data_IF_114682139841
#
_entry.id   IF_114682139841
#
_cell.length_a   1.000
_cell.length_b   1.000
_cell.length_c   1.000
_cell.angle_alpha   90.00
_cell.angle_beta   90.00
_cell.angle_gamma   90.00
#
_symmetry.space_group_name_H-M   'P 1'
#
loop_
_entity.id
_entity.type
_entity.pdbx_description
1 polymer ?
#
# COMPACT_ATOMS: atom_id res chain seq x y z
N UNK A 1 13.45 -1.80 7.95
CA UNK A 1 12.92 -2.57 6.93
C UNK A 1 11.47 -1.84 5.99
N UNK A 2 11.42 -2.84 4.96
CA UNK A 2 10.31 -2.27 4.43
C UNK A 2 9.05 -3.59 4.74
N UNK A 3 7.30 -2.64 5.03
CA UNK A 3 6.72 -2.88 5.80
C UNK A 3 4.94 -2.97 5.23
N UNK A 4 4.41 -3.84 4.13
CA UNK A 4 3.25 -3.86 4.03
C UNK A 4 1.99 -2.60 4.73
N UNK A 5 1.65 -1.87 4.55
CA UNK A 5 0.85 -0.85 5.36
C UNK A 5 -1.12 -0.79 4.42
N UNK A 6 -0.60 -1.63 3.38
CA UNK A 6 -1.88 -1.94 2.74
C UNK A 6 -1.70 -2.49 1.50
N UNK A 7 -2.96 -3.90 0.87
CA UNK A 7 -3.11 -4.57 0.27
C UNK A 7 -4.33 -4.44 -0.45
N UNK A 8 -4.20 -4.36 -2.18
CA UNK A 8 -5.84 -4.18 -2.70
C UNK A 8 -5.62 -5.33 -4.12
N UNK A 9 -6.54 -5.63 -4.44
CA UNK A 9 -7.08 -6.45 -5.72
C UNK A 9 -6.93 -5.27 -6.88
N UNK A 10 -6.98 -4.09 -6.60
CA UNK A 10 -7.74 -2.86 -7.74
C UNK A 10 -6.18 -1.86 -7.79
N UNK A 11 -5.70 -1.88 -9.03
CA UNK A 11 -4.46 -1.09 -9.27
C UNK A 11 -4.99 0.35 -9.12
N UNK A 12 -6.07 0.68 -9.44
CA UNK A 12 -6.41 2.24 -9.28
C UNK A 12 -6.45 2.42 -7.61
N UNK A 13 -6.54 1.91 -7.02
CA UNK A 13 -6.52 1.84 -5.23
C UNK A 13 -5.04 2.04 -4.99
N UNK A 14 -4.69 0.80 -5.50
CA UNK A 14 -3.07 1.01 -5.26
C UNK A 14 -2.26 1.86 -5.32
N UNK A 15 -2.29 2.60 -7.05
CA UNK A 15 -1.58 3.76 -7.19
C UNK A 15 -2.31 5.40 -6.65
N UNK A 16 -3.44 5.08 -5.94
CA UNK A 16 -3.92 6.12 -5.25
C UNK A 16 -3.75 6.62 -3.93
N UNK A 17 -3.11 4.77 -2.99
CA UNK A 17 -2.28 5.02 -2.00
C UNK A 17 -0.70 5.07 -2.09
N UNK A 18 -0.63 5.04 -2.92
CA UNK A 18 0.92 5.06 -3.54
C UNK A 18 0.67 6.90 -3.40
N UNK A 19 0.01 7.40 -4.08
CA UNK A 19 0.15 8.72 -4.12
C UNK A 19 -0.07 9.84 -3.36
N UNK A 20 -1.34 9.51 -2.62
CA UNK A 20 -1.57 9.61 -1.10
C UNK A 20 -0.22 10.03 -0.07
N UNK A 21 0.27 8.76 0.01
CA UNK A 21 1.45 8.61 0.75
C UNK A 21 2.64 9.05 0.42
N UNK A 22 2.90 9.44 -0.70
CA UNK A 22 4.42 9.79 -1.22
C UNK A 22 3.70 11.78 -1.46
N UNK A 23 2.25 11.98 -1.11
CA UNK A 23 2.84 13.61 -1.37
C UNK A 23 2.69 14.11 0.26
N UNK A 24 2.44 12.89 0.65
CA UNK A 24 3.03 13.24 2.56
C UNK A 24 4.22 13.65 2.89
N UNK A 25 4.82 12.71 1.89
CA UNK A 25 6.83 12.80 1.90
C UNK A 25 7.14 11.40 2.20
N UNK A 26 6.24 10.33 2.24
CA UNK A 26 6.51 8.86 2.85
C UNK A 26 7.69 8.56 1.45
N UNK A 27 8.36 7.21 2.08
CA UNK A 27 9.19 6.53 0.87
C UNK A 27 7.94 5.35 0.86
N UNK A 28 7.61 5.22 -0.32
CA UNK A 28 6.02 4.27 -0.63
C UNK A 28 6.94 3.30 -1.47
N UNK A 29 6.64 1.84 -2.14
CA UNK A 29 6.77 0.91 -2.93
C UNK A 29 5.44 0.37 -3.25
N UNK A 30 5.22 -0.27 -4.26
CA UNK A 30 4.06 -0.95 -4.55
C UNK A 30 4.81 -2.31 -4.95
N UNK A 31 4.44 -3.47 -4.53
CA UNK A 31 4.73 -5.14 -5.01
C UNK A 31 3.85 -5.36 -5.74
N UNK A 32 3.74 -6.39 -6.77
CA UNK A 32 2.71 -6.87 -7.47
C UNK A 32 2.75 -8.95 -7.24
N UNK A 33 2.33 -9.28 -6.23
CA UNK A 33 2.00 -10.47 -5.78
C UNK A 33 1.23 -11.32 -6.59
N UNK A 34 1.25 -12.73 -6.92
CA UNK A 34 0.75 -13.73 -7.78
C UNK A 34 0.87 -14.41 -7.11
N UNK A 35 -0.41 -14.72 -6.47
CA UNK A 35 -0.60 -16.12 -5.49
C UNK A 35 -1.29 -17.50 -6.80
N UNK A 36 0.13 -18.20 -6.76
CA UNK A 36 0.25 -19.48 -7.90
C UNK A 36 -0.64 -19.95 -7.81
N UNK A 37 -1.39 -20.42 -7.28
CA UNK A 37 -2.37 -21.70 -6.87
C UNK A 37 -3.98 -21.47 -6.76
N UNK A 38 -4.63 -20.33 -6.72
CA UNK A 38 -6.07 -20.58 -6.82
C UNK A 38 -7.08 -19.87 -7.89
N UNK A 39 -6.84 -19.45 -8.58
CA UNK A 39 -7.40 -18.10 -9.62
C UNK A 39 -5.94 -16.57 -9.44
N UNK A 40 -5.56 -17.09 -10.58
CA UNK A 40 -5.19 -15.39 -11.33
C UNK A 40 -5.69 -14.49 -10.08
N UNK A 41 -5.53 -13.90 -8.75
CA UNK A 41 -5.68 -12.89 -8.57
C UNK A 41 -4.57 -12.16 -8.00
N UNK A 42 -3.89 -11.21 -8.94
CA UNK A 42 -3.20 -9.94 -8.80
C UNK A 42 -3.32 -9.20 -7.76
N UNK A 43 -2.44 -9.33 -6.65
CA UNK A 43 -2.59 -8.36 -5.60
C UNK A 43 -1.18 -7.42 -5.65
N UNK A 44 -1.65 -6.40 -4.78
CA UNK A 44 -0.79 -5.20 -5.02
C UNK A 44 -0.53 -4.73 -3.50
N UNK A 45 0.81 -4.95 -2.90
CA UNK A 45 1.14 -4.88 -1.46
C UNK A 45 1.45 -3.23 -1.89
N UNK A 46 1.51 -2.51 -0.75
CA UNK A 46 1.72 -1.08 -0.74
C UNK A 46 2.27 -1.21 0.64
N UNK A 47 3.88 -0.61 0.55
CA UNK A 47 5.15 -0.89 1.77
C UNK A 47 5.52 0.67 1.91
N UNK A 48 5.59 1.21 3.24
CA UNK A 48 6.83 2.04 3.54
C UNK A 48 7.66 1.58 4.23
N UNK A 49 8.64 2.64 4.46
CA UNK A 49 9.77 1.92 5.61
C UNK A 49 9.16 1.63 6.87
N UNK A 50 9.68 0.84 7.70
CA UNK A 50 8.79 0.24 9.18
C UNK A 50 9.32 0.97 9.83
N UNK A 51 10.12 2.65 9.77
CA UNK A 51 9.98 3.74 10.59
C UNK A 51 8.63 4.72 10.68
N UNK A 52 8.15 4.69 9.13
CA UNK A 52 6.82 5.56 8.76
C UNK A 52 5.56 4.95 8.68
N UNK A 53 5.56 2.98 9.08
CA UNK A 53 4.34 2.64 9.31
C UNK A 53 3.40 2.88 9.82
N UNK A 54 3.70 3.55 10.80
CA UNK A 54 2.51 4.38 11.62
C UNK A 54 1.36 5.60 11.36
N UNK A 55 2.60 6.22 10.87
CA UNK A 55 2.09 7.45 10.32
C UNK A 55 1.35 7.12 9.08
N UNK A 56 2.07 6.18 8.06
CA UNK A 56 1.22 5.68 7.16
C UNK A 56 0.05 5.35 7.43
N UNK A 57 -0.36 4.23 8.82
CA UNK A 57 -2.00 4.57 8.80
C UNK A 57 -2.72 5.64 9.30
N UNK A 58 -2.18 6.18 9.81
CA UNK A 58 -2.52 7.44 10.33
C UNK A 58 -3.29 8.25 9.23
N UNK A 59 -2.48 8.29 8.07
CA UNK A 59 -3.05 9.05 6.85
C UNK A 59 -4.41 8.67 6.23
N UNK A 60 -3.95 7.19 6.04
CA UNK A 60 -4.62 6.36 5.28
C UNK A 60 -6.14 6.21 6.21
N UNK A 61 -6.16 6.26 7.50
CA UNK A 61 -7.13 6.23 8.33
C UNK A 61 -8.39 7.81 7.57
N UNK A 62 -7.53 8.74 8.26
CA UNK A 62 -8.25 9.84 7.86
C UNK A 62 -8.40 10.43 6.26
N UNK A 63 -7.81 9.66 5.76
CA UNK A 63 -8.03 10.07 4.33
C UNK A 63 -8.79 9.23 3.03
N UNK A 64 -9.11 7.77 3.67
CA UNK A 64 -9.15 6.62 2.97
C UNK A 64 -10.86 6.01 3.29
N UNK A 65 -10.74 6.46 5.00
CA UNK A 65 -12.18 6.11 5.56
C UNK A 65 -12.26 4.51 6.05
N UNK A 66 -11.04 4.41 6.27
CA UNK A 66 -10.65 2.63 6.26
C UNK A 66 -10.89 2.46 7.56
#
# INVERSE_FOLDING_TARGET
MWTVIYMTQNVKIAKQVYSLLTREGLMVKIDELDKLSDKNKLFYEILVLESEAEEAQVILLEHMNL
#
